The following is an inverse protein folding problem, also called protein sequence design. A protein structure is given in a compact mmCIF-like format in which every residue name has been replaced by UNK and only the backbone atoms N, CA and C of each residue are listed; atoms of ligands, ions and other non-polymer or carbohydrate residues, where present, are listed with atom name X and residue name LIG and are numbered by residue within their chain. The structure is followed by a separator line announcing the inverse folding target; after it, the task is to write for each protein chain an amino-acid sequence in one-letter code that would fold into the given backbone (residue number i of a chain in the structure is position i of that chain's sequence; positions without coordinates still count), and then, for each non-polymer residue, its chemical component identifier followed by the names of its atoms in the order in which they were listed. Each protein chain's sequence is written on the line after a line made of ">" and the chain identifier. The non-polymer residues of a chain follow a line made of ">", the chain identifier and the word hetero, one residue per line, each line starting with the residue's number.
data_IF_045907871024
#
_entry.id   IF_045907871024
#
_cell.length_a   1.000
_cell.length_b   1.000
_cell.length_c   1.000
_cell.angle_alpha   90.00
_cell.angle_beta   90.00
_cell.angle_gamma   90.00
#
_symmetry.space_group_name_H-M   'P 1'
#
loop_
_entity.id
_entity.type
_entity.pdbx_description
1 polymer ?
#
# COMPACT_ATOMS: atom_id res chain seq x y z
N UNK A 1 -14.74 -0.25 -6.81
CA UNK A 1 -14.40 0.83 -5.85
C UNK A 1 -13.01 0.81 -5.65
N UNK A 2 -12.41 2.01 -5.82
CA UNK A 2 -10.78 2.05 -5.40
C UNK A 2 -10.94 2.21 -3.50
N UNK A 3 -9.85 1.17 -3.51
CA UNK A 3 -9.31 0.98 -1.87
C UNK A 3 -8.92 2.05 -1.39
N UNK A 4 -9.41 2.78 -0.97
CA UNK A 4 -8.98 4.19 -0.30
C UNK A 4 -8.98 3.71 1.38
N UNK A 5 -7.46 3.35 1.08
CA UNK A 5 -6.86 2.98 2.38
C UNK A 5 -6.81 4.16 3.56
N UNK A 6 -8.04 4.08 4.31
CA UNK A 6 -8.22 5.09 5.49
C UNK A 6 -7.10 3.92 6.57
N UNK A 7 -6.05 3.79 7.00
CA UNK A 7 -5.48 3.49 8.36
C UNK A 7 -5.92 2.63 9.31
N UNK A 8 -6.82 1.32 9.40
CA UNK A 8 -7.56 0.82 10.34
C UNK A 8 -7.46 2.03 11.64
N UNK A 9 -6.45 2.71 12.27
CA UNK A 9 -6.17 3.22 13.02
C UNK A 9 -7.21 4.67 12.86
N UNK A 10 -7.23 5.36 11.92
CA UNK A 10 -7.66 6.72 11.85
C UNK A 10 -9.87 6.07 11.67
N UNK A 11 -9.32 4.91 11.53
CA UNK A 11 -10.91 4.80 11.41
C UNK A 11 -11.25 4.05 13.10
N UNK A 12 -10.48 3.72 13.75
CA UNK A 12 -10.28 3.56 15.24
C UNK A 12 -10.55 4.99 15.80
N UNK A 13 -10.28 6.01 15.60
CA UNK A 13 -10.03 7.25 16.22
C UNK A 13 -11.28 7.92 16.02
N UNK A 14 -11.74 7.53 15.13
CA UNK A 14 -13.29 8.18 14.47
C UNK A 14 -14.44 7.85 14.92
N UNK A 15 -14.36 6.43 15.10
CA UNK A 15 -15.72 5.54 15.49
C UNK A 15 -15.21 5.78 16.95
N UNK A 16 -14.04 5.22 17.90
CA UNK A 16 -14.43 5.71 19.00
C UNK A 16 -14.63 7.09 19.71
N UNK A 17 -14.46 8.01 19.04
CA UNK A 17 -14.67 9.67 19.32
C UNK A 17 -15.95 9.99 18.86
N UNK A 18 -16.75 8.96 17.93
CA UNK A 18 -18.23 9.55 17.15
C UNK A 18 -19.09 9.83 18.53
N UNK A 19 -18.83 9.27 19.56
CA UNK A 19 -19.65 9.67 21.05
C UNK A 19 -18.57 10.93 21.97
N UNK A 20 -17.47 11.29 21.50
CA UNK A 20 -16.87 12.23 22.58
C UNK A 20 -16.75 13.48 21.42
N UNK A 21 -16.56 13.21 20.10
CA UNK A 21 -16.16 14.63 19.34
C UNK A 21 -17.49 15.41 18.82
N UNK A 22 -18.98 15.01 19.20
CA UNK A 22 -19.89 16.26 20.04
C UNK A 22 -19.81 17.05 20.97
N UNK A 23 -18.81 16.45 21.77
CA UNK A 23 -18.52 17.86 23.12
C UNK A 23 -17.45 18.62 23.21
N UNK A 24 -16.50 18.29 21.88
CA UNK A 24 -15.57 19.07 21.86
C UNK A 24 -16.08 20.95 20.75
N UNK A 25 -16.95 20.66 20.09
CA UNK A 25 -17.60 22.09 19.52
C UNK A 25 -18.10 22.73 20.19
N UNK A 26 -18.08 23.66 21.00
CA UNK A 26 -18.77 24.07 22.09
C UNK A 26 -20.01 25.41 21.42
N UNK A 27 -20.74 24.08 20.92
CA UNK A 27 -22.02 24.63 20.75
C UNK A 27 -22.77 23.54 21.64
N UNK A 28 -23.28 23.87 23.54
CA UNK A 28 -23.78 23.61 24.46
C UNK A 28 -24.74 23.00 23.75
N UNK A 29 -24.90 21.28 23.74
CA UNK A 29 -25.34 20.21 24.08
C UNK A 29 -25.01 20.04 25.79
N UNK A 30 -25.95 19.70 26.89
CA UNK A 30 -26.00 19.74 27.46
C UNK A 30 -25.44 18.28 27.74
N UNK A 31 -24.72 18.05 28.56
CA UNK A 31 -24.39 16.79 29.18
C UNK A 31 -25.17 15.62 29.13
N UNK A 32 -26.56 15.78 29.12
CA UNK A 32 -27.42 15.31 28.82
C UNK A 32 -27.95 14.00 27.84
N UNK A 33 -26.68 12.71 28.60
CA UNK A 33 -26.81 11.79 27.66
C UNK A 33 -25.39 10.19 28.59
N UNK A 34 -24.90 11.20 28.85
CA UNK A 34 -23.46 10.56 30.00
C UNK A 34 -24.24 10.18 30.85
N UNK A 35 -25.06 10.11 31.47
CA UNK A 35 -26.44 10.13 32.58
C UNK A 35 -26.54 8.83 32.16
N UNK A 36 -26.57 7.82 31.17
CA UNK A 36 -27.59 7.47 30.53
C UNK A 36 -26.37 5.81 30.19
N UNK A 37 -25.03 6.33 30.04
CA UNK A 37 -24.20 5.36 29.94
C UNK A 37 -23.93 4.75 31.07
N UNK A 38 -23.32 3.28 30.68
CA UNK A 38 -23.11 2.49 31.75
C UNK A 38 -21.63 2.57 32.15
N UNK A 39 -21.07 2.33 33.41
CA UNK A 39 -20.04 2.76 33.86
C UNK A 39 -19.04 2.21 33.42
N UNK A 40 -18.63 1.19 32.30
CA UNK A 40 -18.04 0.53 31.65
C UNK A 40 -17.78 1.83 30.24
N UNK A 41 -19.03 2.26 29.87
CA UNK A 41 -19.03 3.30 28.44
C UNK A 41 -18.45 4.67 28.49
N UNK A 42 -18.51 5.37 29.97
CA UNK A 42 -18.01 6.53 30.56
C UNK A 42 -16.61 6.07 30.66
N UNK A 43 -16.42 5.47 31.61
CA UNK A 43 -14.43 5.17 31.59
C UNK A 43 -14.07 4.58 30.25
N UNK A 44 -14.48 4.63 29.15
CA UNK A 44 -14.19 4.94 27.72
C UNK A 44 -14.53 6.18 27.23
N UNK A 45 -15.07 6.90 27.59
CA UNK A 45 -15.65 8.15 27.07
C UNK A 45 -14.07 8.88 28.15
N UNK A 46 -14.45 8.88 29.06
CA UNK A 46 -13.48 9.61 30.13
C UNK A 46 -11.70 9.34 29.54
N UNK A 47 -11.05 8.03 29.27
CA UNK A 47 -10.26 7.91 28.96
C UNK A 47 -9.95 8.44 27.65
N UNK A 48 -10.97 8.33 26.87
CA UNK A 48 -10.81 9.10 25.30
C UNK A 48 -10.23 10.78 24.89
N UNK A 49 -11.04 11.28 26.37
CA UNK A 49 -11.58 12.57 26.60
C UNK A 49 -10.08 12.93 26.95
N UNK A 50 -9.32 11.81 27.89
CA UNK A 50 -7.92 12.29 28.44
C UNK A 50 -6.81 11.91 27.22
N UNK A 51 -7.04 11.70 26.15
CA UNK A 51 -5.93 10.96 24.75
C UNK A 51 -6.32 12.60 24.44
N UNK A 52 -7.53 12.58 23.86
CA UNK A 52 -7.44 13.60 23.61
C UNK A 52 -7.12 15.25 23.89
N UNK A 53 -7.20 15.38 25.07
CA UNK A 53 -6.31 16.27 25.66
C UNK A 53 -4.75 16.87 25.51
N UNK A 54 -4.44 15.07 25.96
CA UNK A 54 -2.76 14.97 25.41
C UNK A 54 -2.36 15.32 23.73
N UNK A 55 -3.05 15.47 22.82
CA UNK A 55 -2.55 15.14 21.52
C UNK A 55 -2.52 16.68 21.59
N UNK A 56 -1.12 16.64 20.70
CA UNK A 56 -0.75 17.99 20.07
C UNK A 56 -1.81 18.87 18.91
N UNK A 57 -1.53 19.97 18.37
CA UNK A 57 -2.71 20.91 18.15
C UNK A 57 -3.03 19.79 16.69
N UNK A 58 -1.84 19.67 15.98
CA UNK A 58 -1.63 19.44 14.61
C UNK A 58 -2.25 17.95 14.67
N UNK A 59 -2.19 17.14 15.57
CA UNK A 59 -2.80 15.88 16.08
C UNK A 59 -4.23 15.64 16.41
N UNK A 60 -4.64 16.44 16.75
CA UNK A 60 -6.28 17.07 17.27
C UNK A 60 -6.91 17.27 15.58
N UNK A 61 -6.28 18.47 15.40
CA UNK A 61 -6.62 18.70 13.60
C UNK A 61 -6.76 17.98 12.17
N UNK A 62 -5.98 16.31 12.78
CA UNK A 62 -5.87 15.40 12.02
C UNK A 62 -7.11 14.51 12.32
N UNK A 63 -7.57 14.61 13.39
CA UNK A 63 -8.83 13.25 14.46
C UNK A 63 -10.03 14.31 13.30
N UNK A 64 -9.60 15.43 13.51
CA UNK A 64 -10.84 15.90 13.05
C UNK A 64 -11.33 16.19 11.70
N UNK A 65 -10.29 16.16 11.28
CA UNK A 65 -10.33 16.48 9.49
C UNK A 65 -10.68 14.49 9.44
N UNK A 66 -10.37 13.79 10.04
CA UNK A 66 -10.76 12.18 9.52
C UNK A 66 -12.22 12.03 10.55
N UNK A 67 -12.73 12.67 11.21
CA UNK A 67 -14.28 13.00 11.95
C UNK A 67 -14.64 13.45 10.92
N UNK A 68 -14.53 14.36 9.57
CA UNK A 68 -15.33 15.51 9.08
C UNK A 68 -15.61 14.31 8.45
N UNK A 69 -13.96 13.77 7.45
CA UNK A 69 -14.73 12.89 6.41
C UNK A 69 -15.41 11.65 6.47
N UNK A 70 -15.02 10.89 7.88
CA UNK A 70 -16.22 9.78 8.15
C UNK A 70 -17.78 10.69 7.93
N UNK A 71 -17.96 11.94 8.45
CA UNK A 71 -19.28 11.78 9.27
C UNK A 71 -19.91 12.43 7.39
N UNK A 72 -19.25 12.18 6.56
CA UNK A 72 -19.59 13.03 4.96
C UNK A 72 -19.76 11.52 3.94
N UNK A 73 -19.42 10.15 4.58
CA UNK A 73 -19.15 8.93 3.82
C UNK A 73 -20.69 8.40 4.27
N UNK A 74 -21.06 8.04 2.77
CA UNK A 74 -22.28 7.39 2.57
C UNK A 74 -22.13 5.91 3.29
N UNK A 75 -23.58 5.33 3.98
CA UNK A 75 -24.28 4.20 5.10
C UNK A 75 -23.25 3.10 4.69
N UNK A 76 -23.30 2.71 3.08
CA UNK A 76 -22.34 1.54 2.83
C UNK A 76 -20.55 1.94 3.20
N UNK A 77 -20.56 2.87 2.80
CA UNK A 77 -18.76 3.59 3.20
C UNK A 77 -18.73 3.39 4.34
N UNK A 78 -19.57 3.45 5.52
CA UNK A 78 -19.44 3.53 7.10
C UNK A 78 -19.25 2.27 7.28
N UNK A 79 -20.20 1.65 6.63
CA UNK A 79 -20.03 0.09 6.95
C UNK A 79 -19.33 -0.89 6.52
N UNK A 80 -18.92 -0.85 5.23
CA UNK A 80 -17.37 -1.24 4.63
C UNK A 80 -16.23 -1.00 5.77
N UNK A 81 -16.40 0.27 5.97
CA UNK A 81 -14.76 0.72 7.04
C UNK A 81 -15.08 -0.23 8.46
N UNK A 82 -16.22 -0.63 9.15
CA UNK A 82 -17.28 -1.13 10.71
C UNK A 82 -16.02 -2.57 10.15
N UNK A 83 -16.89 -2.84 8.90
CA UNK A 83 -16.28 -4.59 8.92
C UNK A 83 -14.68 -4.55 8.36
N UNK A 84 -14.11 -3.62 8.08
CA UNK A 84 -12.75 -3.54 7.79
C UNK A 84 -11.82 -3.79 9.42
N UNK A 85 -12.44 -2.70 10.13
CA UNK A 85 -12.05 -2.75 11.64
C UNK A 85 -12.08 -4.04 11.78
N UNK A 86 -13.11 -4.74 12.11
CA UNK A 86 -13.99 -6.26 12.57
C UNK A 86 -12.09 -6.91 12.09
N UNK A 87 -12.24 -7.24 10.72
CA UNK A 87 -11.37 -7.83 9.93
C UNK A 87 -9.76 -7.69 11.00
N UNK A 88 -9.73 -6.23 10.98
CA UNK A 88 -8.00 -6.00 11.73
C UNK A 88 -8.42 -6.25 13.42
N UNK A 89 -9.49 -5.95 13.96
CA UNK A 89 -9.12 -6.48 15.47
C UNK A 89 -9.16 -7.99 15.37
N UNK A 90 -9.52 -9.08 14.25
CA UNK A 90 -9.73 -10.60 14.18
C UNK A 90 -7.93 -11.00 13.80
N UNK A 91 -7.06 -10.19 13.14
CA UNK A 91 -5.76 -10.44 12.88
C UNK A 91 -5.02 -10.83 13.69
N UNK A 92 -3.93 -12.02 14.02
CA UNK A 92 -3.02 -12.40 15.10
C UNK A 92 -2.19 -10.80 15.47
N UNK A 93 -1.87 -11.12 16.60
CA UNK A 93 -1.31 -9.88 17.06
C UNK A 93 0.15 -9.53 16.04
N UNK A 94 0.85 -10.22 15.65
CA UNK A 94 1.92 -10.14 14.45
C UNK A 94 1.65 -9.30 13.76
N UNK A 95 0.76 -9.46 12.78
CA UNK A 95 0.11 -9.26 11.56
C UNK A 95 -0.49 -7.50 11.89
N UNK A 96 -1.28 -8.05 12.91
CA UNK A 96 -1.50 -5.99 13.45
C UNK A 96 -0.06 -5.56 13.58
N UNK A 97 0.94 -5.48 14.54
CA UNK A 97 2.41 -4.96 14.73
C UNK A 97 2.69 -4.54 12.95
N UNK A 98 2.93 -5.89 11.83
CA UNK A 98 3.17 -5.45 10.77
C UNK A 98 2.27 -4.22 10.47
N UNK A 99 0.73 -4.09 10.16
CA UNK A 99 0.26 -3.24 9.62
C UNK A 99 0.24 -2.08 10.39
N UNK A 100 0.75 -1.79 11.60
CA UNK A 100 0.26 -0.84 12.87
C UNK A 100 2.03 0.05 11.98
N UNK A 101 2.69 -1.40 11.99
CA UNK A 101 4.26 -0.28 11.63
C UNK A 101 4.41 0.00 10.29
N UNK A 102 4.18 -0.56 9.26
CA UNK A 102 3.34 -0.13 7.90
C UNK A 102 3.03 1.20 8.04
N UNK A 103 1.97 1.47 8.55
CA UNK A 103 1.36 2.96 8.83
C UNK A 103 2.22 3.88 9.28
N UNK A 104 2.62 3.35 10.23
CA UNK A 104 4.14 4.12 10.91
C UNK A 104 4.88 4.87 9.93
N UNK A 105 5.62 3.73 9.26
CA UNK A 105 6.40 4.53 8.24
C UNK A 105 5.77 5.22 7.02
N UNK A 106 4.79 4.70 6.75
CA UNK A 106 3.75 5.88 5.93
C UNK A 106 3.45 7.18 6.38
N UNK A 107 3.36 7.40 7.88
CA UNK A 107 3.39 8.41 8.25
C UNK A 107 4.42 9.44 8.18
N UNK A 108 5.38 8.79 8.47
CA UNK A 108 6.88 8.92 8.53
C UNK A 108 7.41 9.56 7.19
N UNK A 109 6.45 9.35 5.70
CA UNK A 109 7.09 9.72 4.67
C UNK A 109 6.72 11.43 4.40
N UNK A 110 7.71 12.21 3.51
CA UNK A 110 7.53 13.18 3.38
C UNK A 110 6.73 13.51 1.84
N UNK A 111 5.80 14.92 1.96
CA UNK A 111 4.74 15.03 1.06
C UNK A 111 5.01 14.34 -0.19
N UNK A 112 6.62 14.63 -0.67
CA UNK A 112 6.94 14.49 -2.24
C UNK A 112 6.86 13.19 -2.60
N UNK A 113 7.14 12.32 -1.82
CA UNK A 113 7.08 10.68 -1.55
C UNK A 113 5.80 10.64 -1.89
N UNK A 114 4.83 10.77 -0.35
CA UNK A 114 3.67 10.23 -0.18
C UNK A 114 2.71 10.79 -1.90
N UNK A 115 2.89 11.76 -2.46
CA UNK A 115 2.69 11.99 -3.84
C UNK A 115 2.76 10.96 -4.61
N UNK A 116 4.53 10.60 -4.98
CA UNK A 116 4.73 9.83 -5.56
C UNK A 116 4.31 8.64 -5.64
N UNK A 117 4.41 8.10 -4.57
CA UNK A 117 3.64 6.68 -4.21
C UNK A 117 1.99 6.66 -4.16
N UNK A 118 1.40 7.50 -3.99
CA UNK A 118 0.56 7.42 -4.65
C UNK A 118 0.17 7.76 -6.14
N UNK A 119 0.53 8.29 -7.15
CA UNK A 119 0.23 8.62 -8.27
C UNK A 119 0.80 7.04 -8.81
N UNK A 120 1.88 6.45 -8.79
CA UNK A 120 2.50 4.80 -8.61
C UNK A 120 0.71 3.89 -8.38
N UNK A 121 0.46 4.51 -7.34
CA UNK A 121 -0.96 3.43 -6.97
C UNK A 121 -1.92 3.46 -7.98
N UNK A 122 -2.06 5.04 -8.32
CA UNK A 122 -3.55 5.19 -9.05
C UNK A 122 -2.93 4.76 -10.49
N UNK A 123 -1.89 4.94 -11.03
CA UNK A 123 -1.41 3.92 -12.21
C UNK A 123 -1.83 2.67 -12.27
N UNK A 124 -1.11 1.71 -11.24
CA UNK A 124 -1.21 0.90 -10.84
C UNK A 124 -3.34 0.60 -11.15
N UNK A 125 -4.01 1.32 -10.34
CA UNK A 125 -4.98 1.04 -10.66
C UNK A 125 -5.80 1.25 -11.76
N UNK A 126 -5.16 1.67 -12.80
CA UNK A 126 -5.73 2.13 -14.06
C UNK A 126 -5.10 0.95 -14.99
N UNK A 127 -4.32 0.08 -14.94
CA UNK A 127 -3.98 -1.09 -15.66
C UNK A 127 -4.97 -1.79 -15.73
N UNK A 128 -5.27 -2.49 -17.05
CA UNK A 128 -5.96 -3.85 -17.61
C UNK A 128 -5.63 -4.85 -16.34
N UNK A 129 -6.87 -5.60 -16.28
CA UNK A 129 -6.31 -6.92 -15.47
C UNK A 129 -5.39 -8.19 -15.59
N UNK A 130 -5.35 -8.17 -17.18
CA UNK A 130 -4.27 -9.06 -17.87
C UNK A 130 -3.23 -8.45 -17.75
N UNK A 131 -2.49 -6.97 -17.76
CA UNK A 131 -1.28 -6.33 -17.39
C UNK A 131 -0.91 -6.07 -15.91
N UNK A 132 -2.02 -6.14 -15.13
CA UNK A 132 -1.51 -6.41 -13.57
C UNK A 132 -0.93 -7.82 -12.75
N UNK A 133 -1.85 -9.21 -14.10
CA UNK A 133 -1.75 -10.63 -13.50
C UNK A 133 -0.31 -10.69 -13.92
N UNK A 134 0.69 -10.39 -15.01
CA UNK A 134 1.48 -10.40 -15.30
C UNK A 134 2.73 -9.80 -15.13
N UNK A 135 2.08 -8.53 -14.51
CA UNK A 135 2.82 -8.06 -13.31
C UNK A 135 3.29 -8.30 -12.02
N UNK A 136 2.23 -9.18 -11.49
CA UNK A 136 2.11 -9.79 -9.99
C UNK A 136 3.25 -11.21 -10.62
N UNK A 137 2.43 -11.73 -11.53
CA UNK A 137 3.48 -13.05 -11.78
C UNK A 137 4.88 -12.89 -12.22
N UNK A 138 5.47 -11.71 -13.05
CA UNK A 138 6.52 -11.56 -12.58
C UNK A 138 7.26 -11.09 -11.54
N UNK A 139 6.89 -10.98 -10.89
CA UNK A 139 6.97 -10.16 -9.08
C UNK A 139 7.17 -11.43 -8.75
N UNK A 140 6.07 -12.88 -8.52
CA UNK A 140 6.06 -13.96 -7.95
C UNK A 140 7.79 -14.33 -8.21
N UNK A 141 7.81 -14.47 -9.87
CA UNK A 141 8.91 -15.26 -10.24
C UNK A 141 10.29 -14.69 -9.95
N UNK A 142 10.60 -13.55 -9.33
CA UNK A 142 11.52 -12.84 -8.72
C UNK A 142 11.66 -13.26 -7.33
N UNK A 143 10.75 -13.16 -6.81
CA UNK A 143 10.57 -13.78 -5.53
C UNK A 143 11.11 -15.47 -5.46
N UNK A 144 10.90 -16.03 -6.38
CA UNK A 144 10.87 -17.36 -6.09
C UNK A 144 12.92 -17.37 -6.49
N UNK A 145 13.23 -16.49 -7.22
CA UNK A 145 15.07 -16.22 -7.50
C UNK A 145 15.80 -16.87 -6.16
N UNK A 146 17.05 -17.48 -6.29
CA UNK A 146 17.66 -17.44 -5.28
C UNK A 146 18.61 -16.11 -5.04
N UNK A 147 19.20 -15.69 -4.09
CA UNK A 147 19.83 -14.80 -3.45
C UNK A 147 20.74 -13.93 -4.70
N UNK A 148 21.81 -15.01 -5.22
CA UNK A 148 22.43 -14.80 -5.76
C UNK A 148 21.79 -14.23 -7.44
N UNK A 149 21.08 -15.18 -7.80
CA UNK A 149 20.04 -14.67 -9.16
C UNK A 149 19.39 -13.08 -8.82
N UNK A 150 19.05 -12.74 -7.64
CA UNK A 150 17.70 -12.00 -7.48
C UNK A 150 19.17 -10.57 -7.63
N UNK A 151 20.35 -11.02 -6.94
CA UNK A 151 21.74 -9.95 -7.37
C UNK A 151 21.84 -9.19 -8.63
N UNK A 152 22.38 -10.98 -9.59
CA UNK A 152 22.48 -10.74 -10.64
C UNK A 152 21.22 -9.93 -11.27
N UNK A 153 19.77 -10.29 -11.37
CA UNK A 153 19.04 -9.37 -11.87
C UNK A 153 19.15 -8.03 -11.91
N UNK A 154 19.38 -7.99 -10.34
CA UNK A 154 19.39 -6.35 -10.01
C UNK A 154 20.44 -5.23 -10.59
N UNK A 155 21.93 -6.07 -10.87
CA UNK A 155 23.50 -5.46 -11.09
C UNK A 155 23.00 -5.18 -12.50
N UNK A 156 22.40 -6.14 -13.08
CA UNK A 156 21.83 -5.99 -14.64
C UNK A 156 20.96 -4.72 -14.93
N UNK A 157 20.14 -4.34 -13.88
CA UNK A 157 18.65 -3.61 -14.05
C UNK A 157 19.35 -2.19 -13.93
N UNK A 158 20.35 -2.15 -12.53
CA UNK A 158 20.92 -1.27 -12.24
C UNK A 158 22.31 -0.34 -13.60
N UNK A 159 22.76 -1.47 -14.37
CA UNK A 159 23.90 -1.19 -15.15
C UNK A 159 22.65 -0.85 -16.26
N UNK A 160 21.72 -0.85 -16.68
CA UNK A 160 21.02 -0.58 -17.75
C UNK A 160 20.53 0.56 -17.22
N UNK A 161 19.87 0.94 -16.18
CA UNK A 161 19.42 2.01 -15.82
C UNK A 161 20.45 3.41 -16.32
N UNK A 162 21.86 2.88 -15.88
CA UNK A 162 23.28 4.04 -15.99
C UNK A 162 23.27 4.57 -17.22
N UNK A 163 22.89 3.63 -18.32
CA UNK A 163 23.13 3.60 -19.66
C UNK A 163 21.98 4.95 -20.23
N UNK A 164 22.88 5.72 -20.93
CA UNK A 164 22.65 6.83 -21.93
C UNK A 164 21.18 5.85 -22.82
N UNK A 165 20.50 6.87 -23.50
CA UNK A 165 19.53 6.51 -24.35
C UNK A 165 20.16 6.10 -26.17
N UNK A 166 21.83 6.51 -26.22
CA UNK A 166 22.32 5.82 -27.41
C UNK A 166 22.83 4.97 -26.87
N UNK A 167 23.44 4.84 -25.73
CA UNK A 167 24.08 3.33 -25.19
C UNK A 167 23.16 2.15 -25.41
N UNK A 168 21.76 2.45 -24.72
CA UNK A 168 20.76 1.60 -24.97
C UNK A 168 20.23 1.47 -26.53
N UNK A 169 20.13 2.22 -27.70
CA UNK A 169 19.97 1.90 -29.03
C UNK A 169 20.77 1.15 -29.87
N UNK A 170 22.13 1.56 -29.33
CA UNK A 170 23.51 0.49 -29.84
C UNK A 170 23.43 -0.76 -29.66
N UNK A 171 22.89 -0.97 -28.17
CA UNK A 171 22.86 -2.51 -27.96
C UNK A 171 21.40 -3.15 -28.14
N UNK A 172 20.30 -2.33 -29.20
CA UNK A 172 18.97 -2.78 -29.37
C UNK A 172 19.73 -3.59 -30.68
N UNK A 173 20.25 -2.40 -31.71
CA UNK A 173 20.74 -2.37 -32.82
C UNK A 173 21.84 -3.84 -32.95
N UNK A 174 23.06 -3.70 -32.39
CA UNK A 174 23.32 -4.76 -32.18
C UNK A 174 22.76 -5.83 -31.61
N UNK A 175 22.14 -6.47 -31.41
CA UNK A 175 20.78 -7.40 -31.01
C UNK A 175 19.97 -7.48 -32.06
N UNK A 176 19.46 -6.59 -32.70
CA UNK A 176 18.87 -6.85 -34.04
C UNK A 176 19.59 -7.54 -35.16
N UNK A 177 20.84 -6.87 -35.61
CA UNK A 177 21.80 -7.63 -36.55
C UNK A 177 22.40 -8.51 -36.18
N UNK A 178 22.27 -8.85 -34.55
CA UNK A 178 22.92 -10.53 -34.65
C UNK A 178 22.29 -11.68 -35.15
N UNK A 179 23.14 -12.93 -35.81
CA UNK A 179 22.31 -13.69 -36.13
C UNK A 179 21.18 -14.59 -35.26
N UNK A 180 19.76 -14.96 -36.14
CA UNK A 180 19.33 -15.63 -34.99
C UNK A 180 20.03 -16.97 -34.44
N UNK A 181 20.72 -17.87 -34.98
CA UNK A 181 21.71 -18.38 -33.67
C UNK A 181 22.69 -17.75 -33.08
N UNK A 182 23.02 -17.08 -33.11
CA UNK A 182 23.82 -16.09 -32.38
C UNK A 182 23.26 -16.10 -30.83
N UNK A 183 22.14 -15.11 -31.59
CA UNK A 183 21.03 -14.67 -30.50
C UNK A 183 20.61 -16.00 -29.38
N UNK A 184 20.47 -17.43 -29.97
CA UNK A 184 19.68 -18.50 -29.15
C UNK A 184 21.17 -19.06 -28.38
N UNK A 185 22.35 -19.22 -28.63
CA UNK A 185 23.28 -19.33 -27.70
C UNK A 185 23.54 -18.37 -26.36
N UNK A 186 23.59 -17.28 -27.06
CA UNK A 186 23.89 -16.15 -26.49
C UNK A 186 22.72 -16.15 -24.82
N UNK A 187 21.61 -16.25 -25.37
CA UNK A 187 20.28 -16.44 -24.82
C UNK A 187 20.42 -17.69 -23.75
N UNK A 188 20.83 -18.83 -24.13
CA UNK A 188 20.98 -20.30 -23.13
C UNK A 188 22.55 -19.65 -22.21
N UNK A 189 23.41 -19.21 -22.49
CA UNK A 189 24.38 -18.43 -21.76
C UNK A 189 24.09 -17.66 -20.69
N UNK A 190 22.85 -16.48 -20.99
CA UNK A 190 22.68 -15.67 -19.89
C UNK A 190 21.60 -15.93 -19.06
N UNK A 191 20.99 -16.88 -19.72
CA UNK A 191 19.34 -17.33 -18.92
C UNK A 191 19.54 -19.21 -19.33
N UNK A 192 20.56 -19.62 -18.43
CA UNK A 192 20.31 -21.14 -18.73
C UNK A 192 19.07 -21.48 -18.22
N UNK A 193 18.70 -22.75 -18.93
CA UNK A 193 17.30 -23.54 -18.85
C UNK A 193 17.37 -22.99 -17.47
N UNK A 194 16.28 -23.09 -16.38
CA UNK A 194 16.00 -23.32 -15.24
C UNK A 194 15.44 -24.48 -14.96
N UNK A 195 16.27 -25.79 -14.84
CA UNK A 195 15.77 -26.72 -14.37
C UNK A 195 14.77 -26.31 -12.79
N UNK A 196 13.35 -26.60 -13.07
CA UNK A 196 12.56 -26.15 -11.50
C UNK A 196 11.39 -25.84 -11.77
N UNK A 197 10.33 -26.04 -10.83
CA UNK A 197 9.23 -25.36 -10.96
C UNK A 197 9.21 -23.66 -10.87
N UNK A 198 8.99 -23.19 -11.92
CA UNK A 198 8.47 -21.92 -11.75
C UNK A 198 9.44 -21.66 -13.42
N UNK A 199 10.20 -22.02 -13.97
CA UNK A 199 10.96 -21.36 -15.06
C UNK A 199 9.18 -20.55 -16.14
N UNK A 200 9.49 -19.18 -16.66
CA UNK A 200 8.95 -18.58 -17.17
C UNK A 200 8.58 -19.45 -18.42
N UNK A 201 7.14 -19.39 -19.35
CA UNK A 201 7.41 -19.83 -20.40
C UNK A 201 8.12 -18.98 -21.32
N UNK A 202 8.49 -19.73 -22.48
CA UNK A 202 9.50 -19.11 -23.42
C UNK A 202 8.88 -17.97 -23.98
N UNK A 203 9.88 -16.80 -24.00
CA UNK A 203 8.67 -15.61 -24.37
C UNK A 203 8.15 -15.99 -25.87
N UNK A 204 7.18 -15.64 -26.23
CA UNK A 204 6.69 -16.25 -27.74
C UNK A 204 7.50 -14.94 -28.75
N UNK A 205 8.11 -15.75 -29.28
CA UNK A 205 9.17 -14.59 -30.72
C UNK A 205 7.81 -14.00 -31.36
N UNK A 206 8.06 -12.70 -31.24
CA UNK A 206 7.20 -11.42 -32.01
C UNK A 206 7.57 -11.49 -33.15
N UNK A 207 7.35 -12.72 -33.99
CA UNK A 207 7.21 -12.54 -35.43
C UNK A 207 6.73 -11.07 -35.48
N UNK A 208 8.18 -9.88 -36.47
CA UNK A 208 7.39 -9.28 -37.29
C UNK A 208 8.08 -9.89 -38.99
#
# INVERSE_FOLDING_TARGET
>A
MPARWLPPVLILLALLLGGVLEVAWGQGLPVQGLERLSPEERQVVERNRERWERLAPEERQRVLENYRRWKSMTPEEQQAARQGYQRFRALPPEEKRRILQDFQRWNELGEARRRELQQAYERWERLPPERRARILERYRQFEALSPEERERVQRNQERWRQMSPEERDRLRERWRSMPPEERARLRERLHPPREGPGAPPARPERSR
#
